data_IF_919552284888
#
_entry.id   IF_919552284888
#
_cell.length_a   1.000
_cell.length_b   1.000
_cell.length_c   1.000
_cell.angle_alpha   90.00
_cell.angle_beta   90.00
_cell.angle_gamma   90.00
#
_symmetry.space_group_name_H-M   'P 1'
#
loop_
_entity.id
_entity.type
_entity.pdbx_description
1 polymer ?
#
# COMPACT_ATOMS: atom_id res chain seq x y z
N UNK A 1 22.70 -1.62 15.31
CA UNK A 1 22.85 -0.94 13.37
C UNK A 1 22.57 -2.54 12.29
N UNK A 2 23.70 -3.26 12.89
CA UNK A 2 23.37 -4.17 12.07
C UNK A 2 22.15 -5.43 12.42
N UNK A 3 21.81 -5.00 13.37
CA UNK A 3 20.27 -5.88 13.82
C UNK A 3 19.00 -5.53 12.94
N UNK A 4 19.17 -3.74 12.81
CA UNK A 4 17.94 -3.01 12.59
C UNK A 4 18.42 -3.25 10.78
N UNK A 5 19.64 -3.84 10.21
CA UNK A 5 19.45 -3.37 9.07
C UNK A 5 19.35 -5.45 8.28
N UNK A 6 19.40 -6.52 9.62
CA UNK A 6 18.88 -7.61 9.19
C UNK A 6 17.25 -7.57 8.69
N UNK A 7 16.23 -6.66 9.94
CA UNK A 7 14.67 -6.78 10.36
C UNK A 7 14.33 -6.62 9.28
N UNK A 8 14.76 -6.13 7.95
CA UNK A 8 13.48 -6.27 6.47
C UNK A 8 14.36 -5.61 5.11
N UNK A 9 14.09 -6.77 4.61
CA UNK A 9 14.68 -6.20 2.64
C UNK A 9 13.73 -5.56 1.95
N UNK A 10 13.67 -4.14 1.66
CA UNK A 10 13.18 -3.54 1.06
C UNK A 10 12.23 -4.07 -0.15
N UNK A 11 11.20 -4.03 -0.68
CA UNK A 11 11.02 -5.02 -1.93
C UNK A 11 11.31 -4.10 -3.21
N UNK A 12 11.53 -4.96 -4.62
CA UNK A 12 11.69 -4.35 -5.10
C UNK A 12 12.70 -2.92 -5.12
N UNK A 13 13.60 -3.47 -4.33
CA UNK A 13 14.36 -1.93 -3.84
C UNK A 13 15.67 -1.56 -5.22
N UNK A 14 16.16 -2.31 -5.73
CA UNK A 14 17.12 -1.80 -6.84
C UNK A 14 15.82 -1.72 -8.16
N UNK A 15 14.83 -1.75 -8.59
CA UNK A 15 13.93 -1.34 -9.30
C UNK A 15 13.68 -0.28 -9.07
N UNK A 16 13.38 0.41 -7.64
CA UNK A 16 12.88 2.06 -7.03
C UNK A 16 14.26 2.68 -7.13
N UNK A 17 15.34 2.14 -6.97
CA UNK A 17 16.47 3.03 -7.25
C UNK A 17 16.60 3.19 -8.55
N UNK A 18 16.18 2.61 -9.80
CA UNK A 18 16.64 2.73 -11.02
C UNK A 18 15.38 3.41 -11.84
N UNK A 19 14.27 3.56 -11.12
CA UNK A 19 13.09 4.38 -11.29
C UNK A 19 13.41 5.92 -10.61
N UNK A 20 14.27 6.26 -9.92
CA UNK A 20 14.63 7.49 -9.35
C UNK A 20 15.83 7.88 -9.74
N UNK A 21 16.25 6.59 -10.76
CA UNK A 21 17.98 7.27 -10.99
C UNK A 21 18.22 8.43 -11.60
N UNK A 22 17.44 9.26 -13.17
CA UNK A 22 16.99 10.32 -13.45
C UNK A 22 17.47 11.49 -12.24
N UNK A 23 16.78 11.47 -10.99
CA UNK A 23 16.49 12.79 -10.28
C UNK A 23 17.85 12.70 -9.63
N UNK A 24 18.35 14.21 -9.89
CA UNK A 24 19.39 15.06 -9.34
C UNK A 24 18.87 15.52 -7.95
N UNK A 25 18.18 16.22 -7.69
CA UNK A 25 17.93 17.13 -6.76
C UNK A 25 16.50 17.48 -6.32
N UNK A 26 16.43 17.96 -5.83
CA UNK A 26 14.67 18.16 -5.16
C UNK A 26 14.13 17.55 -4.22
N UNK A 27 12.36 17.46 -3.72
CA UNK A 27 11.69 16.75 -2.57
C UNK A 27 11.37 15.17 -3.08
N UNK A 28 11.50 14.66 -2.42
CA UNK A 28 11.50 12.86 -2.72
C UNK A 28 10.41 12.92 -1.72
N UNK A 29 8.82 12.09 -1.84
CA UNK A 29 7.77 12.04 -0.52
C UNK A 29 7.83 10.07 -1.15
N UNK A 30 8.31 9.77 0.12
CA UNK A 30 8.27 8.58 0.54
C UNK A 30 6.84 8.36 1.57
N UNK A 31 5.43 7.78 0.43
CA UNK A 31 3.92 7.97 1.45
C UNK A 31 3.94 6.58 2.26
N UNK A 32 4.87 5.96 2.33
CA UNK A 32 4.32 4.59 3.10
C UNK A 32 6.09 4.56 3.77
N UNK A 33 6.67 5.48 4.66
CA UNK A 33 7.79 5.45 5.19
C UNK A 33 8.60 3.62 5.55
N UNK A 34 7.45 3.28 6.60
CA UNK A 34 8.00 1.96 7.04
C UNK A 34 8.97 2.00 8.19
N UNK A 35 9.99 1.24 7.73
CA UNK A 35 11.20 1.31 8.58
C UNK A 35 12.70 1.60 7.80
N UNK A 36 12.07 3.08 6.57
CA UNK A 36 13.03 3.32 6.06
C UNK A 36 13.85 2.96 4.52
N UNK A 37 13.68 1.91 4.78
CA UNK A 37 14.61 1.70 3.77
C UNK A 37 15.09 1.96 2.27
N UNK A 38 14.15 1.90 2.01
CA UNK A 38 14.16 2.70 0.43
C UNK A 38 14.09 3.86 0.68
N UNK A 39 14.27 4.70 1.56
CA UNK A 39 14.39 6.07 2.11
C UNK A 39 15.60 6.03 2.17
N UNK A 40 16.16 5.96 2.96
CA UNK A 40 17.84 5.65 3.36
C UNK A 40 18.89 4.82 2.30
N UNK A 41 18.10 4.06 1.10
CA UNK A 41 18.83 3.54 0.00
C UNK A 41 18.92 4.93 -0.99
N UNK A 42 17.91 5.53 -1.20
CA UNK A 42 17.63 6.66 -2.13
C UNK A 42 18.55 8.55 -1.32
N UNK A 43 18.42 8.25 -0.19
CA UNK A 43 19.04 9.42 0.22
C UNK A 43 20.53 9.17 0.44
N UNK A 44 20.87 7.70 0.48
CA UNK A 44 22.16 7.35 0.16
C UNK A 44 23.63 8.33 -1.05
N UNK A 45 22.46 7.19 -2.03
CA UNK A 45 22.94 7.48 -3.67
C UNK A 45 22.58 8.95 -3.75
N UNK A 46 21.84 10.06 -3.74
CA UNK A 46 21.37 11.57 -3.96
C UNK A 46 21.68 11.93 -2.68
N UNK A 47 22.60 12.65 -3.24
CA UNK A 47 23.10 13.83 -2.49
C UNK A 47 22.26 14.96 -1.78
N UNK A 48 21.77 15.46 -2.99
CA UNK A 48 20.78 16.88 -3.27
C UNK A 48 19.59 16.55 -2.80
N UNK A 49 18.95 15.30 -2.65
CA UNK A 49 17.51 14.83 -2.54
C UNK A 49 17.35 15.24 -1.00
N UNK A 50 16.12 15.78 -0.93
CA UNK A 50 15.46 16.28 0.72
C UNK A 50 14.50 14.63 0.74
N UNK A 51 13.96 14.55 1.67
CA UNK A 51 13.03 13.72 1.88
C UNK A 51 11.37 13.87 2.82
N UNK A 52 10.73 13.80 2.33
CA UNK A 52 9.14 13.34 3.11
C UNK A 52 8.83 12.24 3.29
N UNK A 53 9.16 11.73 4.66
CA UNK A 53 8.55 10.28 4.77
C UNK A 53 7.22 10.34 5.53
N UNK A 54 6.85 9.68 4.49
CA UNK A 54 5.26 9.67 5.27
C UNK A 54 4.50 7.86 6.02
N UNK A 55 4.16 8.16 7.47
CA UNK A 55 3.75 6.69 7.82
C UNK A 55 2.10 6.85 8.89
N UNK A 56 1.73 6.24 9.26
CA UNK A 56 0.62 6.26 10.24
C UNK A 56 1.40 5.40 11.69
N UNK A 57 2.12 4.83 11.66
CA UNK A 57 2.80 4.08 12.38
C UNK A 57 4.10 4.69 13.22
N UNK A 58 3.50 5.21 14.53
CA UNK A 58 4.57 5.48 15.16
C UNK A 58 5.04 4.70 15.52
N UNK A 59 5.19 3.19 15.73
CA UNK A 59 6.31 2.98 15.63
C UNK A 59 7.42 1.99 14.60
N UNK A 60 7.36 2.36 13.85
CA UNK A 60 7.69 2.18 12.24
C UNK A 60 8.58 3.94 12.53
N UNK A 61 8.37 4.71 12.44
CA UNK A 61 8.25 6.16 12.36
C UNK A 61 9.94 5.89 13.21
N UNK A 62 9.64 5.86 15.04
CA UNK A 62 10.61 5.41 15.59
C UNK A 62 11.91 5.28 14.56
N UNK A 63 11.78 3.76 14.38
CA UNK A 63 12.56 2.95 13.92
C UNK A 63 13.60 4.04 12.71
N UNK A 64 12.58 4.24 12.11
CA UNK A 64 13.05 4.99 9.97
C UNK A 64 13.89 6.17 11.11
N UNK A 65 13.50 6.87 11.66
CA UNK A 65 14.20 8.37 12.34
C UNK A 65 15.88 7.82 12.80
N UNK A 66 15.69 6.29 13.34
CA UNK A 66 17.60 6.13 13.96
C UNK A 66 17.67 5.74 12.67
N UNK A 67 17.60 4.68 11.67
CA UNK A 67 18.05 4.01 10.14
C UNK A 67 18.32 5.19 9.57
N UNK A 68 17.73 6.15 9.62
CA UNK A 68 17.88 7.76 8.55
C UNK A 68 18.45 8.77 9.49
N UNK A 69 19.07 8.61 10.26
CA UNK A 69 20.15 9.38 11.47
C UNK A 69 21.26 10.34 10.74
N UNK A 70 21.86 9.39 10.02
CA UNK A 70 23.09 9.88 8.85
C UNK A 70 22.97 10.93 8.38
N UNK A 71 21.59 10.82 7.88
CA UNK A 71 20.85 12.03 6.61
C UNK A 71 19.97 13.53 7.07
N UNK A 72 20.80 13.57 8.60
CA UNK A 72 19.87 14.43 9.47
C UNK A 72 19.92 16.10 9.30
N UNK A 73 18.71 16.87 8.61
CA UNK A 73 18.45 18.13 8.24
C UNK A 73 18.34 17.53 6.97
N UNK A 74 18.61 16.80 6.10
CA UNK A 74 17.33 15.72 4.49
C UNK A 74 16.25 15.44 4.75
N UNK A 75 16.08 15.02 5.79
CA UNK A 75 14.69 14.39 5.97
C UNK A 75 13.45 14.77 6.95
N UNK A 76 12.53 15.23 6.81
CA UNK A 76 11.34 15.49 7.73
C UNK A 76 10.44 14.28 7.50
N UNK A 77 9.82 13.23 8.57
CA UNK A 77 8.64 12.63 9.25
C UNK A 77 7.19 13.22 9.50
N UNK A 78 6.49 12.68 8.46
CA UNK A 78 5.13 13.45 9.08
C UNK A 78 4.16 12.19 9.06
N UNK A 79 3.70 12.15 10.84
CA UNK A 79 2.99 11.58 11.10
C UNK A 79 1.19 11.00 10.54
N UNK A 80 0.34 9.79 10.11
CA UNK A 80 -0.67 10.05 9.60
C UNK A 80 -1.07 9.22 7.91
N UNK A 81 -2.08 9.18 7.42
CA UNK A 81 -2.45 8.70 6.60
C UNK A 81 -1.63 9.22 5.42
N UNK A 82 -1.25 8.82 4.42
CA UNK A 82 -0.91 9.42 3.30
C UNK A 82 -0.87 10.21 2.16
N UNK A 83 -2.49 9.68 1.85
CA UNK A 83 -3.37 10.66 0.93
C UNK A 83 -3.81 11.95 2.00
N UNK A 84 -3.70 12.18 3.08
CA UNK A 84 -4.07 13.46 3.61
C UNK A 84 -2.61 14.26 3.21
N UNK A 85 -1.33 13.68 3.47
CA UNK A 85 0.28 14.21 4.57
C UNK A 85 0.45 14.68 2.75
N UNK A 86 0.29 13.83 1.87
CA UNK A 86 1.16 13.84 0.28
C UNK A 86 0.04 15.47 0.09
N UNK A 87 -0.97 15.65 0.39
CA UNK A 87 -1.83 16.69 -0.08
C UNK A 87 -1.34 17.77 0.74
N UNK A 88 -0.82 17.68 1.60
CA UNK A 88 -0.68 19.08 2.20
C UNK A 88 0.53 19.51 2.02
N UNK A 89 1.87 18.55 1.69
CA UNK A 89 3.42 17.85 1.02
C UNK A 89 2.85 18.89 -0.12
N UNK A 90 2.44 18.06 -0.85
CA UNK A 90 2.02 18.88 -2.48
C UNK A 90 1.83 20.45 -2.93
N UNK A 91 0.92 20.82 -1.27
CA UNK A 91 0.83 22.41 -1.32
C UNK A 91 1.80 23.22 -0.62
N UNK A 92 2.83 22.37 -0.07
CA UNK A 92 3.97 23.57 0.53
C UNK A 92 5.16 23.38 -0.52
N UNK A 93 5.34 22.50 -1.35
CA UNK A 93 6.10 21.80 -2.51
C UNK A 93 6.36 22.08 -3.71
N UNK A 94 5.20 21.72 -4.03
CA UNK A 94 4.40 22.16 -5.19
C UNK A 94 5.91 21.80 -6.37
N UNK A 95 6.20 22.29 -7.47
CA UNK A 95 7.05 21.85 -8.42
C UNK A 95 8.34 21.26 -8.09
N UNK A 96 8.57 21.26 -6.63
CA UNK A 96 10.11 20.43 -6.02
C UNK A 96 10.00 19.66 -5.64
N UNK A 97 8.62 18.82 -6.16
CA UNK A 97 8.45 17.54 -5.41
C UNK A 97 8.69 17.06 -6.97
N UNK A 98 9.98 15.92 -6.77
CA UNK A 98 10.43 15.59 -8.18
C UNK A 98 9.99 13.46 -8.11
N UNK A 99 10.19 13.04 -6.88
CA UNK A 99 9.82 11.94 -6.69
C UNK A 99 8.78 11.23 -5.86
N UNK A 100 8.18 10.67 -5.97
CA UNK A 100 7.06 9.99 -4.87
C UNK A 100 7.10 8.43 -5.03
N UNK A 101 7.09 7.97 -3.96
CA UNK A 101 7.08 6.96 -4.14
C UNK A 101 5.85 6.16 -2.37
N UNK A 102 5.43 4.83 -3.04
CA UNK A 102 3.65 4.61 -2.48
C UNK A 102 4.60 3.05 -2.53
N UNK A 103 4.84 2.36 -1.48
CA UNK A 103 5.13 0.47 -1.60
C UNK A 103 3.59 0.53 -0.60
N UNK A 104 2.55 -0.17 -0.89
CA UNK A 104 1.22 -0.53 -0.39
C UNK A 104 1.39 -1.58 0.94
N UNK A 105 0.72 -1.42 1.64
CA UNK A 105 0.35 -2.86 2.51
C UNK A 105 1.04 -2.35 3.69
N UNK A 106 1.46 -4.04 4.53
CA UNK A 106 2.17 -3.73 6.02
C UNK A 106 3.45 -4.32 6.28
N UNK A 107 3.71 -3.07 6.57
CA UNK A 107 5.01 -3.65 6.79
C UNK A 107 6.01 -4.77 7.54
N UNK A 108 6.55 -5.45 7.42
CA UNK A 108 7.17 -6.34 8.44
C UNK A 108 7.63 -6.86 9.95
N UNK A 109 7.23 -5.70 10.35
CA UNK A 109 6.87 -4.92 11.59
C UNK A 109 5.72 -5.32 12.17
N UNK A 110 4.84 -5.21 11.47
CA UNK A 110 3.14 -5.53 11.62
C UNK A 110 3.00 -6.66 11.53
N UNK A 111 3.71 -7.58 10.41
CA UNK A 111 3.02 -9.03 10.49
C UNK A 111 3.92 -10.00 11.50
N UNK A 112 5.23 -9.00 11.84
CA UNK A 112 6.04 -9.94 12.90
C UNK A 112 5.58 -10.22 14.29
N UNK A 113 4.98 -9.18 14.53
CA UNK A 113 4.22 -8.93 15.95
C UNK A 113 2.79 -9.29 16.06
N UNK A 114 2.70 -10.64 17.42
CA UNK A 114 1.74 -11.26 17.19
C UNK A 114 0.42 -10.95 18.26
N UNK A 115 0.50 -9.06 18.46
CA UNK A 115 0.02 -8.62 19.23
C UNK A 115 -1.00 -7.89 18.11
N UNK A 116 -0.33 -7.24 16.94
CA UNK A 116 -0.65 -6.61 15.76
C UNK A 116 -2.22 -7.22 15.29
N UNK A 117 -2.03 -8.56 14.85
CA UNK A 117 -2.97 -9.35 14.45
C UNK A 117 -3.57 -9.49 12.92
N UNK A 118 -2.23 -8.98 12.30
CA UNK A 118 -1.90 -9.35 10.78
C UNK A 118 -1.67 -10.71 10.05
N UNK A 119 -1.21 -11.26 11.06
CA UNK A 119 -0.23 -13.24 11.13
C UNK A 119 -1.74 -13.87 11.09
N UNK A 120 -1.68 -15.04 10.83
CA UNK A 120 -2.94 -15.99 11.11
C UNK A 120 -3.00 -16.64 12.40
N UNK A 121 -1.35 -16.64 13.21
CA UNK A 121 -1.22 -17.09 14.60
C UNK A 121 -1.02 -16.16 15.39
N UNK A 122 -1.27 -14.78 14.93
CA UNK A 122 -1.32 -13.83 16.06
C UNK A 122 -2.54 -13.90 17.19
N UNK A 123 -1.97 -13.48 18.33
CA UNK A 123 -2.75 -13.47 19.68
C UNK A 123 -3.99 -12.36 19.55
N UNK A 124 -4.01 -11.72 18.70
CA UNK A 124 -4.79 -10.44 18.89
C UNK A 124 -5.53 -10.53 17.04
N UNK A 125 -6.77 -9.81 17.29
CA UNK A 125 -7.49 -9.60 15.77
C UNK A 125 -7.67 -8.20 16.18
N UNK A 126 -6.93 -7.17 15.53
CA UNK A 126 -6.43 -6.01 15.59
C UNK A 126 -6.42 -5.33 13.79
N UNK A 127 -5.40 -5.63 13.45
CA UNK A 127 -5.40 -5.18 12.04
C UNK A 127 -5.27 -3.91 11.84
N UNK A 128 -5.12 -2.54 12.58
CA UNK A 128 -5.13 -1.61 12.46
C UNK A 128 -3.39 -1.12 12.26
N UNK A 129 -3.00 -0.33 11.45
CA UNK A 129 -1.93 0.53 11.26
C UNK A 129 -1.67 1.52 11.81
N UNK A 130 -2.59 2.16 12.61
CA UNK A 130 -2.64 3.18 13.29
C UNK A 130 -3.69 2.63 14.46
N UNK A 131 -3.13 2.93 15.70
CA UNK A 131 -3.57 1.75 16.63
C UNK A 131 -4.29 3.14 17.63
N UNK A 132 -4.22 4.30 17.18
CA UNK A 132 -5.36 5.50 17.27
C UNK A 132 -6.84 5.47 16.32
N UNK A 133 -6.53 4.72 15.90
CA UNK A 133 -7.97 4.48 15.30
C UNK A 133 -9.05 3.96 15.76
N UNK A 134 -10.50 3.87 15.88
CA UNK A 134 -11.54 3.28 16.39
C UNK A 134 -11.81 1.93 15.39
N UNK A 135 -12.01 1.60 14.65
CA UNK A 135 -11.97 0.52 14.15
C UNK A 135 -10.90 -0.55 14.04
N UNK A 136 -11.15 -2.08 14.54
CA UNK A 136 -10.31 -2.62 14.53
C UNK A 136 -10.69 -4.41 13.58
N UNK A 137 -9.96 -5.22 13.26
CA UNK A 137 -10.60 -6.16 13.00
C UNK A 137 -11.80 -7.29 13.63
N UNK A 138 -11.26 -7.26 14.71
CA UNK A 138 -12.09 -7.81 15.98
C UNK A 138 -13.82 -6.94 16.10
N UNK A 139 -13.40 -5.83 15.93
CA UNK A 139 -15.40 -4.84 15.69
C UNK A 139 -15.62 -5.53 14.57
N UNK A 140 -15.20 -5.64 13.09
CA UNK A 140 -15.47 -5.91 12.02
C UNK A 140 -15.96 -7.26 11.99
N UNK A 141 -15.34 -8.09 12.58
CA UNK A 141 -15.72 -9.75 12.42
C UNK A 141 -17.17 -10.21 13.17
N UNK A 142 -16.65 -9.17 14.87
CA UNK A 142 -17.88 -9.59 15.61
C UNK A 142 -19.21 -8.79 15.94
N UNK A 143 -19.09 -7.68 15.22
CA UNK A 143 -20.25 -7.03 15.28
C UNK A 143 -20.79 -6.65 13.79
N UNK A 144 -19.87 -6.54 12.73
CA UNK A 144 -21.19 -5.89 11.36
C UNK A 144 -21.93 -7.11 11.24
N UNK A 145 -22.92 -6.26 10.01
CA UNK A 145 -24.15 -7.09 9.59
C UNK A 145 -23.53 -8.48 8.63
N UNK A 146 -24.40 -9.43 8.72
CA UNK A 146 -24.15 -10.65 7.33
C UNK A 146 -23.55 -10.17 6.01
N UNK A 147 -24.64 -8.80 5.85
CA UNK A 147 -25.16 -7.95 4.70
C UNK A 147 -23.42 -7.13 4.40
N UNK A 148 -22.92 -6.43 5.61
CA UNK A 148 -21.87 -5.72 5.52
C UNK A 148 -20.55 -6.60 5.54
N UNK A 149 -20.36 -7.77 6.06
CA UNK A 149 -19.64 -8.60 5.90
C UNK A 149 -19.47 -9.35 4.49
N UNK A 150 -20.85 -10.05 3.67
CA UNK A 150 -20.83 -10.05 2.68
C UNK A 150 -20.06 -9.18 1.49
N UNK A 151 -20.21 -7.79 1.63
CA UNK A 151 -19.88 -6.59 0.73
C UNK A 151 -18.08 -6.73 0.81
N UNK A 152 -17.80 -6.78 2.06
CA UNK A 152 -16.53 -6.68 1.90
C UNK A 152 -15.72 -7.71 1.73
N UNK A 153 -15.92 -8.62 2.03
CA UNK A 153 -15.52 -10.49 1.37
C UNK A 153 -15.68 -10.53 -0.32
N UNK A 154 -16.76 -9.57 -0.63
CA UNK A 154 -16.97 -9.91 -2.17
C UNK A 154 -15.89 -8.21 -2.75
N UNK A 155 -16.33 -7.25 -2.15
CA UNK A 155 -15.07 -6.26 -2.56
C UNK A 155 -13.48 -6.25 -2.55
N UNK A 156 -13.44 -6.59 -1.24
CA UNK A 156 -11.70 -6.46 -0.93
C UNK A 156 -11.33 -7.80 -1.10
N UNK A 157 -12.11 -8.87 -0.61
CA UNK A 157 -11.25 -9.99 -0.55
C UNK A 157 -11.89 -11.06 -2.04
N UNK A 158 -12.63 -10.52 -2.88
CA UNK A 158 -12.45 -10.67 -4.33
C UNK A 158 -13.18 -12.73 -3.92
N UNK A 159 -13.74 -13.00 -2.78
CA UNK A 159 -14.21 -14.34 -2.24
C UNK A 159 -15.09 -14.55 -3.59
N UNK A 160 -15.43 -15.65 -4.30
CA UNK A 160 -16.75 -16.18 -4.75
C UNK A 160 -17.72 -16.46 -3.48
N UNK A 161 -17.44 -17.81 -2.88
CA UNK A 161 -18.50 -18.09 -1.95
C UNK A 161 -18.45 -16.98 -0.63
N UNK A 162 -18.20 -15.31 -0.76
CA UNK A 162 -18.20 -14.90 0.19
C UNK A 162 -19.78 -14.85 1.12
N UNK A 163 -20.82 -14.67 0.49
CA UNK A 163 -21.92 -15.29 1.05
C UNK A 163 -22.21 -16.22 2.30
N UNK A 164 -21.64 -17.43 1.59
CA UNK A 164 -21.35 -18.27 2.95
C UNK A 164 -20.39 -18.63 3.90
N UNK A 165 -19.42 -17.59 3.55
CA UNK A 165 -18.16 -17.48 4.49
C UNK A 165 -18.55 -16.50 5.49
N UNK A 166 -20.02 -15.36 5.15
CA UNK A 166 -19.82 -14.35 6.20
C UNK A 166 -21.40 -15.28 6.95
N UNK A 167 -21.93 -15.84 6.72
CA UNK A 167 -22.94 -16.98 7.35
C UNK A 167 -22.85 -17.41 8.26
N UNK A 168 -21.43 -18.10 8.08
CA UNK A 168 -20.79 -18.81 8.85
C UNK A 168 -19.78 -18.28 9.85
N UNK A 169 -19.53 -17.09 9.58
CA UNK A 169 -18.89 -16.20 10.68
C UNK A 169 -19.96 -15.97 11.55
N UNK A 170 -21.02 -15.00 11.43
CA UNK A 170 -22.58 -14.66 12.22
C UNK A 170 -22.74 -16.05 12.66
N UNK A 171 -22.67 -17.27 12.45
CA UNK A 171 -23.81 -18.15 13.23
C UNK A 171 -22.44 -18.54 14.57
N UNK A 172 -21.17 -18.67 13.54
CA UNK A 172 -20.48 -19.03 14.60
C UNK A 172 -19.70 -18.22 16.01
N UNK A 173 -20.34 -16.60 15.41
CA UNK A 173 -19.82 -15.70 16.42
C UNK A 173 -21.04 -16.01 17.77
N UNK A 174 -21.98 -15.93 17.00
CA UNK A 174 -23.51 -15.79 18.05
C UNK A 174 -23.19 -16.83 19.02
N UNK A 175 -22.53 -18.25 18.59
CA UNK A 175 -22.38 -19.23 19.64
C UNK A 175 -21.03 -18.41 20.48
N UNK A 176 -20.02 -17.92 20.03
CA UNK A 176 -18.92 -17.72 20.86
C UNK A 176 -17.96 -16.68 19.94
N UNK A 177 -17.54 -15.75 20.30
CA UNK A 177 -17.12 -14.83 19.60
C UNK A 177 -15.59 -14.53 19.50
N UNK A 178 -15.40 -14.55 17.98
CA UNK A 178 -13.71 -14.44 17.61
C UNK A 178 -12.45 -14.09 19.00
N UNK A 179 -11.98 -14.41 19.21
CA UNK A 179 -10.97 -14.09 20.03
C UNK A 179 -9.48 -13.51 19.50
N UNK A 180 -8.78 -14.11 18.52
CA UNK A 180 -8.12 -13.31 18.31
C UNK A 180 -7.72 -14.09 16.66
N UNK A 181 -6.57 -13.79 16.07
CA UNK A 181 -6.55 -13.95 14.40
C UNK A 181 -6.32 -16.01 14.28
N UNK A 182 -5.53 -16.49 15.31
CA UNK A 182 -5.91 -18.16 15.08
C UNK A 182 -7.24 -18.59 15.28
N UNK A 183 -7.72 -17.79 16.21
CA UNK A 183 -9.36 -18.54 16.18
C UNK A 183 -10.16 -18.32 14.99
N UNK A 184 -9.79 -16.92 14.18
CA UNK A 184 -10.48 -16.20 13.08
C UNK A 184 -10.01 -17.89 11.94
N UNK A 185 -8.54 -17.69 11.76
CA UNK A 185 -8.11 -18.66 10.74
C UNK A 185 -7.98 -20.23 10.56
N UNK A 186 -8.26 -20.78 12.43
CA UNK A 186 -8.31 -22.08 12.44
C UNK A 186 -10.21 -22.36 12.03
N UNK A 187 -10.96 -21.48 12.52
CA UNK A 187 -12.17 -21.64 11.96
C UNK A 187 -12.52 -21.33 10.24
N UNK A 188 -11.46 -20.55 9.44
CA UNK A 188 -11.82 -20.59 8.56
C UNK A 188 -10.88 -21.69 7.27
N UNK A 189 -10.46 -22.56 8.32
CA UNK A 189 -9.26 -23.06 7.39
C UNK A 189 -10.08 -24.31 7.78
N UNK A 190 -11.14 -24.85 8.65
CA UNK A 190 -12.59 -26.26 8.79
C UNK A 190 -13.04 -25.97 7.58
N UNK A 191 -13.65 -24.54 7.33
CA UNK A 191 -14.42 -24.15 6.33
C UNK A 191 -14.54 -24.83 5.00
N UNK A 192 -13.21 -24.76 4.37
CA UNK A 192 -12.81 -25.20 2.94
C UNK A 192 -11.79 -25.99 3.24
N UNK A 193 -11.60 -27.06 1.75
CA UNK A 193 -11.52 -28.23 1.15
C UNK A 193 -9.93 -27.76 0.16
N UNK A 194 -10.02 -26.47 -0.15
CA UNK A 194 -8.90 -26.36 -0.82
C UNK A 194 -7.15 -26.05 -0.05
N UNK A 195 -6.32 -26.33 -0.72
CA UNK A 195 -5.19 -26.58 -0.11
C UNK A 195 -4.24 -25.40 -0.86
N UNK A 196 -4.53 -25.08 -1.96
CA UNK A 196 -4.02 -24.37 -2.67
C UNK A 196 -3.26 -22.71 -2.31
N UNK A 197 -4.51 -22.49 -1.18
CA UNK A 197 -4.02 -20.97 -0.82
C UNK A 197 -4.43 -20.55 0.34
N UNK A 198 -4.29 -20.85 1.91
CA UNK A 198 -4.50 -20.40 2.63
C UNK A 198 -6.33 -20.17 2.89
N UNK A 199 -7.14 -20.65 3.69
CA UNK A 199 -8.53 -20.00 3.53
C UNK A 199 -8.74 -18.73 4.03
N UNK A 200 -8.15 -18.73 4.89
CA UNK A 200 -8.32 -17.25 5.96
C UNK A 200 -7.47 -15.69 4.99
N UNK A 201 -6.87 -15.92 4.01
CA UNK A 201 -5.83 -15.42 3.13
C UNK A 201 -6.89 -14.16 2.76
N UNK A 202 -8.01 -14.60 2.33
CA UNK A 202 -8.83 -13.52 1.37
C UNK A 202 -9.31 -12.64 2.26
N UNK A 203 -9.86 -13.11 3.52
CA UNK A 203 -10.56 -12.93 4.36
C UNK A 203 -9.59 -11.77 5.54
N UNK A 204 -8.62 -12.57 5.69
CA UNK A 204 -7.92 -11.25 6.60
C UNK A 204 -7.31 -9.92 5.42
N UNK A 205 -7.44 -10.35 4.38
CA UNK A 205 -7.43 -9.08 3.22
C UNK A 205 -7.95 -8.39 2.75
N UNK A 206 -9.26 -8.57 2.94
CA UNK A 206 -10.74 -7.95 3.12
C UNK A 206 -11.01 -7.22 4.11
N UNK A 207 -10.54 -7.98 5.51
CA UNK A 207 -10.80 -7.00 6.96
C UNK A 207 -9.93 -6.05 6.91
N UNK A 208 -8.49 -6.43 6.77
CA UNK A 208 -7.54 -5.22 6.59
C UNK A 208 -7.66 -4.29 5.86
N UNK A 209 -8.43 -3.92 4.77
CA UNK A 209 -8.40 -3.53 3.67
C UNK A 209 -9.54 -1.88 4.24
N UNK A 210 -10.89 -3.01 5.13
CA UNK A 210 -11.74 -2.29 5.30
C UNK A 210 -11.37 -1.74 7.13
N UNK A 211 -10.76 -2.07 8.02
CA UNK A 211 -9.94 -1.80 8.71
C UNK A 211 -9.08 -0.21 8.22
N UNK A 212 -8.45 -0.50 7.68
CA UNK A 212 -7.09 0.20 7.46
C UNK A 212 -7.41 1.83 6.23
N UNK A 213 -9.05 1.52 5.99
CA UNK A 213 -9.43 2.17 4.42
C UNK A 213 -8.15 2.06 3.20
N UNK A 214 -7.81 1.16 3.04
CA UNK A 214 -6.57 1.31 2.24
C UNK A 214 -6.88 1.65 0.58
N UNK A 215 -7.80 1.04 0.16
CA UNK A 215 -8.72 1.11 -1.01
C UNK A 215 -8.88 2.41 -1.26
N UNK A 216 -9.77 3.39 -0.19
CA UNK A 216 -10.04 4.60 -0.34
C UNK A 216 -8.97 5.80 -0.39
N UNK A 217 -8.08 5.59 0.26
CA UNK A 217 -6.98 6.34 0.79
C UNK A 217 -6.55 5.96 -0.47
N UNK A 218 -5.69 4.91 -0.92
CA UNK A 218 -5.25 5.32 -2.19
C UNK A 218 -5.93 5.78 -3.86
N UNK A 219 -7.49 6.23 -4.06
CA UNK A 219 -7.91 6.64 -4.49
C UNK A 219 -7.92 7.85 -4.17
N UNK A 220 -7.82 8.44 -3.36
CA UNK A 220 -7.62 10.17 -2.80
C UNK A 220 -6.40 10.36 -2.89
N UNK A 221 -5.43 9.50 -2.97
CA UNK A 221 -4.22 9.60 -3.20
C UNK A 221 -3.76 10.36 -4.86
N UNK A 222 -4.55 9.43 -5.29
CA UNK A 222 -4.25 9.25 -6.71
C UNK A 222 -4.84 10.67 -7.66
N UNK A 223 -6.16 10.70 -6.94
CA UNK A 223 -6.46 11.79 -7.30
C UNK A 223 -5.57 13.20 -7.43
N UNK A 224 -4.93 13.13 -6.11
CA UNK A 224 -4.23 14.45 -5.76
C UNK A 224 -2.88 14.28 -6.63
N UNK A 225 -2.70 12.98 -6.78
CA UNK A 225 -1.38 13.03 -7.25
C UNK A 225 -1.31 13.12 -8.71
N UNK A 226 -2.22 13.34 -9.48
CA UNK A 226 -2.76 14.66 -11.06
C UNK A 226 -2.10 15.73 -11.32
N UNK A 227 -2.04 16.59 -9.79
CA UNK A 227 -1.28 17.51 -9.55
C UNK A 227 0.08 17.74 -9.24
N UNK A 228 0.63 16.87 -9.72
CA UNK A 228 2.20 16.58 -9.88
C UNK A 228 2.75 16.79 -11.41
N UNK A 229 3.46 17.42 -11.35
CA UNK A 229 4.47 18.36 -12.51
C UNK A 229 5.80 17.88 -12.43
N UNK A 230 6.42 17.12 -13.52
CA UNK A 230 8.06 16.89 -13.78
C UNK A 230 8.26 15.87 -12.64
N UNK A 231 7.49 15.06 -12.44
CA UNK A 231 7.72 13.90 -10.77
C UNK A 231 7.55 12.95 -11.59
N UNK A 232 8.63 12.02 -10.87
CA UNK A 232 8.12 10.45 -10.95
C UNK A 232 7.52 9.36 -10.00
N UNK A 233 6.43 9.07 -10.23
CA UNK A 233 5.63 8.17 -9.20
C UNK A 233 6.01 6.97 -9.63
N UNK A 234 6.59 6.19 -8.24
CA UNK A 234 6.62 4.70 -8.33
C UNK A 234 5.79 4.26 -7.20
N UNK A 235 4.89 3.31 -7.53
CA UNK A 235 3.70 2.41 -6.93
C UNK A 235 4.30 1.25 -7.24
N UNK A 236 4.19 0.80 -5.60
CA UNK A 236 4.05 -1.06 -5.57
C UNK A 236 2.62 -1.57 -4.63
N UNK A 237 2.16 -2.18 -5.64
CA UNK A 237 0.90 -3.28 -5.03
C UNK A 237 1.29 -4.57 -4.48
N UNK A 238 0.33 -4.87 -3.65
CA UNK A 238 0.38 -6.42 -3.47
C UNK A 238 -0.55 -7.32 -3.64
N UNK A 239 -1.64 -6.85 -4.16
CA UNK A 239 -2.98 -7.24 -4.54
C UNK A 239 -3.60 -6.53 -5.60
N UNK A 240 -4.10 -7.52 -6.57
CA UNK A 240 -5.04 -7.19 -7.69
C UNK A 240 -5.79 -5.83 -7.63
N UNK A 241 -6.23 -5.41 -6.23
CA UNK A 241 -7.33 -4.41 -6.34
C UNK A 241 -6.34 -3.15 -5.97
N UNK A 242 -5.43 -3.29 -5.25
CA UNK A 242 -4.38 -1.86 -5.54
C UNK A 242 -4.16 -1.57 -6.81
N UNK A 243 -3.32 -3.06 -7.64
CA UNK A 243 -2.83 -2.57 -8.79
C UNK A 243 -3.99 -2.30 -9.73
N UNK A 244 -5.08 -2.76 -9.84
CA UNK A 244 -6.02 -2.02 -11.19
C UNK A 244 -6.42 -0.45 -10.75
N UNK A 245 -6.15 -0.25 -9.49
CA UNK A 245 -6.84 1.24 -9.14
C UNK A 245 -5.21 2.14 -9.77
N UNK A 246 -4.29 1.34 -9.53
CA UNK A 246 -2.66 2.60 -9.82
C UNK A 246 -2.84 2.41 -11.45
N UNK A 247 -2.98 1.06 -12.12
CA UNK A 247 -3.00 1.09 -13.73
C UNK A 247 -4.10 1.45 -14.26
N UNK A 248 -5.48 1.70 -13.72
CA UNK A 248 -6.50 2.48 -14.29
C UNK A 248 -6.15 4.09 -13.85
N UNK A 249 -5.69 4.64 -12.92
CA UNK A 249 -5.41 5.71 -12.49
C UNK A 249 -4.02 6.40 -14.05
N UNK A 250 -2.89 5.31 -13.89
CA UNK A 250 -1.60 5.72 -14.88
C UNK A 250 -2.20 6.03 -16.34
N UNK A 251 -3.54 5.02 -16.87
CA UNK A 251 -4.16 4.92 -17.93
C UNK A 251 -5.27 6.84 -17.88
N UNK A 252 -5.10 7.11 -17.19
CA UNK A 252 -6.04 8.02 -17.56
C UNK A 252 -5.53 9.38 -17.10
N UNK A 253 -3.91 9.71 -16.44
CA UNK A 253 -3.01 10.23 -16.47
C UNK A 253 -2.35 10.46 -17.59
N UNK A 254 -2.11 9.31 -19.04
CA UNK A 254 -1.86 9.07 -20.04
C UNK A 254 -2.56 9.52 -21.24
N UNK A 255 -3.63 9.56 -21.09
CA UNK A 255 -4.76 10.40 -22.08
C UNK A 255 -4.56 11.28 -22.73
N UNK A 256 -4.49 11.55 -23.96
CA UNK A 256 -4.53 12.53 -25.11
C UNK A 256 -5.70 12.80 -25.09
N UNK A 257 -6.77 12.53 -25.22
CA UNK A 257 -8.08 12.70 -25.68
C UNK A 257 -8.93 12.45 -24.96
N UNK A 258 -9.86 13.61 -24.12
CA UNK A 258 -11.18 13.43 -23.26
C UNK A 258 -12.40 13.36 -23.75
N UNK A 259 -12.45 13.63 -24.97
CA UNK A 259 -13.94 13.42 -25.62
C UNK A 259 -14.42 12.36 -25.26
N UNK A 260 -15.61 12.39 -25.48
CA UNK A 260 -16.87 11.03 -25.19
C UNK A 260 -16.00 10.29 -26.41
N UNK A 261 -16.27 8.73 -25.74
CA UNK A 261 -15.58 7.47 -26.52
C UNK A 261 -16.84 7.54 -27.49
N UNK A 262 -17.81 7.95 -27.51
CA UNK A 262 -18.88 7.87 -29.06
C UNK A 262 -18.52 8.88 -29.58
N UNK A 263 -18.07 9.87 -29.57
CA UNK A 263 -18.03 11.12 -30.09
C UNK A 263 -17.06 10.62 -32.13
N UNK A 264 -17.89 10.85 -32.76
CA UNK A 264 -17.35 11.19 -34.50
C UNK A 264 -15.89 11.79 -34.89
N UNK A 265 -15.71 12.86 -33.91
CA UNK A 265 -14.33 13.27 -34.09
C UNK A 265 -13.75 14.25 -32.69
N UNK A 266 -12.86 14.04 -32.64
CA UNK A 266 -12.07 14.71 -31.40
C UNK A 266 -12.12 16.08 -31.57
N UNK A 267 -12.47 17.33 -30.32
CA UNK A 267 -12.39 18.46 -30.42
C UNK A 267 -12.03 18.62 -29.15
N UNK A 268 -11.16 18.02 -28.53
CA UNK A 268 -10.21 18.15 -27.23
C UNK A 268 -8.82 18.50 -27.41
N UNK A 269 -8.46 19.06 -28.79
CA UNK A 269 -6.95 19.41 -29.07
C UNK A 269 -6.04 17.66 -28.99
N UNK A 270 -6.60 16.78 -28.43
CA UNK A 270 -5.37 15.97 -28.25
C UNK A 270 -4.44 15.51 -27.32
N UNK A 271 -4.38 16.61 -26.58
CA UNK A 271 -3.00 17.09 -25.75
C UNK A 271 -3.17 17.10 -24.24
N UNK A 272 -4.36 16.11 -23.45
CA UNK A 272 -4.15 16.34 -22.02
C UNK A 272 -3.36 15.30 -21.27
N UNK A 273 -3.11 14.11 -21.95
CA UNK A 273 -1.84 13.47 -21.04
C UNK A 273 -0.86 14.47 -19.95
N UNK A 274 -1.12 14.04 -19.03
CA UNK A 274 -0.49 14.59 -17.99
C UNK A 274 1.17 14.03 -17.81
N UNK A 275 1.26 12.99 -18.67
CA UNK A 275 2.78 12.06 -18.85
C UNK A 275 2.55 11.21 -19.29
N UNK A 276 3.52 9.83 -18.84
CA UNK A 276 3.72 8.88 -19.67
C UNK A 276 3.81 7.83 -19.04
N UNK A 277 3.32 6.54 -19.25
CA UNK A 277 3.83 5.18 -18.26
C UNK A 277 4.77 4.62 -19.00
N UNK A 278 5.68 4.52 -17.93
CA UNK A 278 7.21 4.41 -17.86
C UNK A 278 7.33 2.37 -17.76
N UNK A 279 6.51 2.13 -16.96
CA UNK A 279 5.92 0.60 -16.87
C UNK A 279 5.33 -0.01 -17.76
N UNK A 280 4.74 -0.55 -19.39
CA UNK A 280 3.87 -1.04 -20.10
C UNK A 280 3.17 -2.20 -19.43
N UNK A 281 4.04 -2.85 -18.53
CA UNK A 281 3.44 -4.28 -17.83
C UNK A 281 4.12 -4.04 -16.57
N UNK A 282 3.53 -4.55 -15.57
CA UNK A 282 4.14 -4.15 -14.29
C UNK A 282 5.36 -4.93 -13.90
N UNK A 283 6.82 -4.03 -13.06
CA UNK A 283 7.65 -4.61 -12.62
C UNK A 283 7.44 -5.73 -11.48
N UNK A 284 7.95 -6.78 -11.75
CA UNK A 284 7.78 -8.21 -10.51
C UNK A 284 9.13 -8.10 -9.89
N UNK A 285 9.09 -8.72 -8.54
CA UNK A 285 10.48 -9.46 -8.39
C UNK A 285 11.00 -10.55 -8.75
N UNK A 286 12.31 -10.60 -8.62
CA UNK A 286 12.79 -11.59 -9.33
C UNK A 286 12.85 -12.83 -8.67
N UNK A 287 13.39 -14.26 -9.02
CA UNK A 287 12.99 -15.52 -8.36
C UNK A 287 13.92 -15.61 -7.60
N UNK A 288 15.17 -14.60 -7.35
CA UNK A 288 15.86 -14.71 -6.68
C UNK A 288 15.50 -13.75 -5.18
N UNK A 289 14.84 -12.48 -5.43
CA UNK A 289 14.12 -11.89 -4.46
C UNK A 289 13.14 -12.71 -3.68
N UNK A 290 12.23 -13.34 -4.42
CA UNK A 290 11.33 -14.25 -3.93
C UNK A 290 11.84 -15.29 -2.95
N UNK A 291 12.62 -15.84 -3.14
CA UNK A 291 13.53 -17.07 -2.50
C UNK A 291 14.18 -16.36 -0.89
N UNK A 292 14.76 -14.73 -0.95
CA UNK A 292 15.35 -14.48 0.18
C UNK A 292 13.74 -13.55 1.07
N UNK A 293 13.07 -12.90 0.16
CA UNK A 293 12.23 -12.34 0.52
C UNK A 293 10.45 -12.98 0.19
N UNK A 294 9.92 -14.18 0.84
CA UNK A 294 8.46 -14.25 0.17
C UNK A 294 7.55 -13.42 0.35
N UNK A 295 7.25 -12.24 1.00
CA UNK A 295 7.03 -11.45 1.10
C UNK A 295 6.70 -10.87 -0.09
N UNK A 296 7.64 -10.06 -1.18
CA UNK A 296 7.71 -9.57 -1.99
C UNK A 296 6.89 -10.66 -3.37
N UNK A 297 7.00 -11.77 -3.49
CA UNK A 297 6.21 -12.52 -4.06
C UNK A 297 5.12 -11.70 -4.81
N UNK A 298 4.01 -11.25 -4.86
CA UNK A 298 2.91 -10.72 -5.11
C UNK A 298 2.97 -9.01 -5.61
N UNK A 299 4.52 -8.80 -5.15
CA UNK A 299 4.21 -7.11 -5.56
C UNK A 299 4.94 -6.86 -7.04
N UNK A 300 3.77 -5.57 -7.11
CA UNK A 300 3.76 -5.43 -8.49
C UNK A 300 4.21 -3.76 -8.29
N UNK A 301 5.23 -3.31 -9.18
CA UNK A 301 5.59 -1.87 -9.60
C UNK A 301 5.15 -1.44 -10.81
N UNK A 302 4.39 -0.25 -10.65
CA UNK A 302 4.51 0.56 -11.93
C UNK A 302 4.61 2.21 -11.83
N UNK A 303 4.92 2.81 -12.80
CA UNK A 303 5.85 3.67 -12.64
C UNK A 303 5.51 4.62 -13.73
N UNK A 304 5.22 5.94 -13.20
CA UNK A 304 4.81 7.27 -14.39
C UNK A 304 5.53 8.48 -14.08
N UNK A 305 5.39 9.19 -15.37
CA UNK A 305 6.38 10.33 -15.48
C UNK A 305 5.68 11.28 -16.14
N UNK A 306 5.32 12.51 -14.46
CA UNK A 306 4.86 13.28 -15.18
C UNK A 306 5.01 14.48 -16.21
N UNK A 307 4.75 14.88 -16.61
CA UNK A 307 5.35 16.10 -17.51
C UNK A 307 5.74 17.26 -16.99
N UNK A 308 6.76 18.28 -17.10
CA UNK A 308 6.96 19.89 -15.91
C UNK A 308 6.13 20.38 -16.26
#
# INVERSE_FOLDING_TARGET
>A
MQEIENLHQSVLLQEVLQAFAPLEEGVLIDCTLGLGGHSKALLSQKTHLKLIGIDKDKHAQEIAKERLKEFEGRYHILSGGFAKRFKEALKMHGERIKGVLVDLGVSSLQLDDDNRGFNFHSHALDMRMDLESGLNAQKVINSYSVVALEKIFRDYGEIKEYKKIAHHIVERRAKKPFKDAKDLSDFLSSLSKNKKIHPATLVFQAVRIEVNRELEELKEFLQDARNLKGAILCVISFHSLEDALVKNAFKDYAKNCICDPLSFKCTCSNNHALGEILTKKPTTPSPEEIKHNRRSRSAKMRVFQFKP
#
